data_IF_584441290503
#
_entry.id   IF_584441290503
#
_cell.length_a   1.000
_cell.length_b   1.000
_cell.length_c   1.000
_cell.angle_alpha   90.00
_cell.angle_beta   90.00
_cell.angle_gamma   90.00
#
_symmetry.space_group_name_H-M   'P 1'
#
loop_
_entity.id
_entity.type
_entity.pdbx_description
1 polymer ?
#
# COMPACT_ATOMS: atom_id res chain seq x y z
N UNK A 1 -26.41 1.26 -17.92
CA UNK A 1 -25.57 1.31 -16.70
C UNK A 1 -25.11 0.62 -15.83
N UNK A 2 -24.06 -0.61 -16.32
CA UNK A 2 -23.94 -1.62 -15.28
C UNK A 2 -23.69 -0.80 -13.58
N UNK A 3 -24.19 -0.97 -12.73
CA UNK A 3 -23.25 -0.68 -11.39
C UNK A 3 -22.07 -0.89 -10.92
N UNK A 4 -21.24 -2.14 -11.69
CA UNK A 4 -20.56 -2.22 -11.63
C UNK A 4 -19.28 -0.84 -11.82
N UNK A 5 -19.54 -0.51 -13.16
CA UNK A 5 -18.58 0.85 -13.92
C UNK A 5 -18.79 1.85 -12.96
N UNK A 6 -19.93 2.21 -12.35
CA UNK A 6 -20.00 3.38 -11.30
C UNK A 6 -18.91 2.88 -10.50
N UNK A 7 -19.11 2.07 -9.35
CA UNK A 7 -18.40 1.92 -8.52
C UNK A 7 -17.23 1.46 -8.77
N UNK A 8 -16.33 1.21 -9.58
CA UNK A 8 -14.81 1.28 -10.71
C UNK A 8 -14.34 3.34 -10.41
N UNK A 9 -15.06 3.57 -11.36
CA UNK A 9 -15.59 4.87 -11.63
C UNK A 9 -14.63 5.81 -10.12
N UNK A 10 -16.00 5.86 -9.20
CA UNK A 10 -15.97 6.51 -8.11
C UNK A 10 -14.28 6.21 -7.05
N UNK A 11 -14.03 4.30 -7.06
CA UNK A 11 -13.12 3.59 -6.58
C UNK A 11 -11.54 4.75 -7.05
N UNK A 12 -11.45 4.97 -8.29
CA UNK A 12 -10.47 5.49 -8.73
C UNK A 12 -10.29 6.77 -9.04
N UNK A 13 -11.13 7.43 -8.65
CA UNK A 13 -11.54 9.19 -8.16
C UNK A 13 -10.91 9.66 -7.16
N UNK A 14 -11.34 8.24 -6.07
CA UNK A 14 -10.86 8.25 -4.59
C UNK A 14 -9.41 8.33 -4.55
N UNK A 15 -8.98 7.00 -5.32
CA UNK A 15 -7.72 6.65 -4.93
C UNK A 15 -6.58 8.11 -6.01
N UNK A 16 -7.18 8.55 -6.94
CA UNK A 16 -6.82 9.97 -7.84
C UNK A 16 -6.63 10.71 -6.65
N UNK A 17 -7.51 11.71 -5.83
CA UNK A 17 -7.58 12.58 -4.49
C UNK A 17 -6.79 12.17 -3.96
N UNK A 18 -6.64 10.99 -3.09
CA UNK A 18 -5.92 10.76 -2.30
C UNK A 18 -4.46 10.46 -2.18
N UNK A 19 -4.00 10.09 -3.75
CA UNK A 19 -3.05 10.27 -3.62
C UNK A 19 -1.92 11.52 -3.87
N UNK A 20 -3.26 12.70 -4.81
CA UNK A 20 -2.71 13.93 -4.49
C UNK A 20 -2.67 14.47 -3.28
N UNK A 21 -3.84 14.42 -2.08
CA UNK A 21 -3.15 14.60 -0.80
C UNK A 21 -1.96 14.24 0.02
N UNK A 22 -1.86 12.91 -0.73
CA UNK A 22 -0.37 12.07 0.21
C UNK A 22 0.87 12.56 -0.39
N UNK A 23 1.05 13.08 -1.42
CA UNK A 23 1.94 14.20 -2.49
C UNK A 23 1.88 15.35 -2.08
N UNK A 24 0.86 15.89 -1.74
CA UNK A 24 0.96 17.34 -1.11
C UNK A 24 1.40 17.57 0.74
N UNK A 25 0.54 16.45 1.27
CA UNK A 25 1.32 16.52 3.04
C UNK A 25 2.60 16.03 2.51
N UNK A 26 3.12 17.33 3.42
CA UNK A 26 4.63 16.95 3.73
C UNK A 26 5.25 16.21 4.91
N UNK A 27 4.29 14.88 4.90
CA UNK A 27 4.29 14.09 6.30
C UNK A 27 3.91 13.06 5.48
N UNK A 28 4.69 11.68 5.31
CA UNK A 28 4.44 10.55 4.24
C UNK A 28 3.88 9.58 4.87
N UNK A 29 2.99 9.72 6.36
CA UNK A 29 2.78 9.10 7.53
C UNK A 29 1.02 8.84 7.87
N UNK A 30 0.15 9.31 6.27
CA UNK A 30 -1.21 8.65 6.87
C UNK A 30 -2.02 8.39 5.89
N UNK A 31 -1.94 7.02 6.06
CA UNK A 31 -2.94 6.32 5.43
C UNK A 31 -4.22 6.04 6.49
N UNK A 32 -5.54 6.95 6.35
CA UNK A 32 -6.22 6.72 7.15
C UNK A 32 -7.22 5.73 6.81
N UNK A 33 -8.11 5.00 7.24
CA UNK A 33 -8.89 3.84 6.85
C UNK A 33 -10.24 4.86 7.03
N UNK A 34 -10.51 6.21 6.31
CA UNK A 34 -11.25 6.57 6.04
C UNK A 34 -11.94 6.72 4.45
N UNK A 35 -11.19 5.60 3.97
CA UNK A 35 -11.46 5.44 2.46
C UNK A 35 -11.40 4.70 2.16
N UNK A 36 -12.43 3.61 0.72
CA UNK A 36 -12.20 2.58 0.45
C UNK A 36 -11.24 2.08 0.54
N UNK A 37 -11.28 0.39 1.19
CA UNK A 37 -9.78 -0.30 1.12
C UNK A 37 -9.26 -0.70 -0.02
N UNK A 38 -10.02 -0.58 -1.32
CA UNK A 38 -9.69 -0.70 -2.63
C UNK A 38 -8.75 0.17 -3.02
N UNK A 39 -9.56 1.49 -2.92
CA UNK A 39 -8.79 2.62 -3.36
C UNK A 39 -7.51 3.01 -2.17
N UNK A 40 -7.62 3.09 -0.81
CA UNK A 40 -6.16 3.11 -0.47
C UNK A 40 -4.93 2.01 -0.72
N UNK A 41 -5.41 0.77 -0.98
CA UNK A 41 -4.25 -0.27 -1.88
C UNK A 41 -4.33 0.07 -3.19
N UNK A 42 -4.97 0.75 -3.89
CA UNK A 42 -4.07 1.47 -5.23
C UNK A 42 -3.38 2.55 -4.86
N UNK A 43 -3.93 3.19 -3.71
CA UNK A 43 -2.45 4.54 -3.89
C UNK A 43 -1.10 3.69 -3.03
N UNK A 44 -1.57 2.75 -2.23
CA UNK A 44 -0.12 2.05 -1.79
C UNK A 44 1.27 1.68 -2.96
N UNK A 45 0.04 0.99 -3.63
CA UNK A 45 0.50 0.32 -4.71
C UNK A 45 1.25 1.46 -6.00
N UNK A 46 0.79 2.80 -6.07
CA UNK A 46 0.85 3.65 -6.79
C UNK A 46 2.67 4.76 -6.20
N UNK A 47 1.83 4.70 -5.09
CA UNK A 47 3.24 5.21 -4.11
C UNK A 47 4.39 4.53 -3.48
N UNK A 48 4.41 3.30 -3.94
CA UNK A 48 5.59 2.19 -3.60
C UNK A 48 5.68 1.97 -1.46
N UNK A 49 4.09 2.03 -1.16
CA UNK A 49 4.01 2.64 0.11
C UNK A 49 4.81 1.53 1.07
N UNK A 50 5.39 1.83 2.31
CA UNK A 50 6.12 0.98 3.20
C UNK A 50 5.41 1.32 4.52
N UNK A 51 5.04 0.27 5.21
CA UNK A 51 4.59 0.64 6.89
C UNK A 51 5.51 0.30 7.98
N UNK A 52 5.90 1.26 8.90
CA UNK A 52 6.76 1.38 9.19
C UNK A 52 6.19 1.28 11.09
N UNK A 53 6.64 0.39 11.90
CA UNK A 53 5.77 0.07 13.05
C UNK A 53 7.17 -0.21 13.99
N UNK A 54 7.26 0.48 14.99
CA UNK A 54 8.72 0.39 16.15
C UNK A 54 8.20 -0.07 17.37
N UNK A 55 8.51 -1.48 18.10
CA UNK A 55 7.99 -1.92 19.35
C UNK A 55 8.81 -1.60 20.05
N UNK A 56 8.87 -0.84 20.83
CA UNK A 56 9.98 -0.78 22.46
C UNK A 56 8.94 -1.86 23.18
N UNK A 57 9.63 -2.99 23.52
CA UNK A 57 9.48 -4.19 24.19
C UNK A 57 10.09 -3.89 25.65
N UNK A 58 11.66 -2.92 25.48
CA UNK A 58 11.84 -2.54 27.19
C UNK A 58 12.82 -1.64 27.04
N UNK A 59 13.96 -1.12 28.01
CA UNK A 59 14.47 0.03 28.02
C UNK A 59 15.67 -0.59 27.12
N UNK A 60 15.86 -1.89 26.54
CA UNK A 60 17.60 -2.27 25.54
C UNK A 60 16.82 -3.05 24.94
N UNK A 61 15.21 -3.36 24.03
CA UNK A 61 14.72 -4.46 23.39
C UNK A 61 14.15 -3.70 22.81
N UNK A 62 14.50 -3.15 21.19
CA UNK A 62 13.16 -2.56 20.38
C UNK A 62 12.89 -3.71 19.18
N UNK A 63 11.94 -3.92 18.51
CA UNK A 63 11.95 -4.28 17.26
C UNK A 63 11.71 -3.28 16.27
N UNK A 64 12.18 -2.75 14.99
CA UNK A 64 11.46 -2.18 13.70
C UNK A 64 10.86 -3.00 12.60
N UNK A 65 9.65 -3.00 12.42
CA UNK A 65 9.05 -3.89 11.38
C UNK A 65 9.07 -2.91 10.51
N UNK A 66 9.52 -3.18 9.22
CA UNK A 66 9.21 -2.35 7.71
C UNK A 66 8.49 -3.66 7.18
N UNK A 67 7.55 -3.40 6.56
CA UNK A 67 6.27 -4.23 6.26
C UNK A 67 6.20 -3.49 4.41
N UNK A 68 6.40 -3.88 3.87
CA UNK A 68 5.83 -3.42 2.20
C UNK A 68 4.31 -3.62 1.92
N UNK A 69 3.81 -2.29 1.23
CA UNK A 69 2.24 -2.30 1.29
C UNK A 69 2.03 -2.22 -0.12
N UNK A 70 3.32 -1.98 -1.18
CA UNK A 70 2.90 -1.60 -2.45
C UNK A 70 2.18 -2.95 -2.96
N UNK A 71 3.13 -3.70 -2.78
CA UNK A 71 2.94 -5.37 -3.63
C UNK A 71 2.02 -6.66 -2.76
N UNK A 72 1.66 -7.40 -3.66
CA UNK A 72 1.44 -8.74 -3.01
C UNK A 72 -0.34 -9.06 -3.14
N UNK A 73 -0.84 -9.86 -2.15
CA UNK A 73 -2.61 -9.90 -2.23
C UNK A 73 -3.42 -8.95 -2.60
N UNK A 74 -2.91 -8.08 -1.81
CA UNK A 74 -3.89 -6.86 -1.63
C UNK A 74 -3.63 -5.80 -3.32
N UNK A 75 -2.80 -5.98 -4.23
CA UNK A 75 -2.51 -5.06 -5.36
C UNK A 75 -2.93 -5.55 -6.94
N UNK A 76 -2.76 -4.42 -7.22
CA UNK A 76 -3.51 -5.21 -8.73
C UNK A 76 -5.14 -4.93 -8.64
N UNK A 77 -5.56 -5.54 -9.96
CA UNK A 77 -6.94 -5.67 -10.29
C UNK A 77 -7.79 -7.24 -10.27
N UNK A 78 -8.76 -7.07 -9.55
CA UNK A 78 -9.16 -8.32 -10.03
C UNK A 78 -9.22 -9.15 -11.88
N UNK A 79 -9.16 -9.94 -12.04
CA UNK A 79 -9.66 -10.84 -12.91
C UNK A 79 -11.26 -11.31 -13.03
N UNK A 80 -12.22 -11.20 -13.57
CA UNK A 80 -13.64 -11.75 -13.99
C UNK A 80 -13.42 -12.24 -15.03
N UNK A 81 -14.03 -13.38 -14.73
CA UNK A 81 -14.13 -14.35 -15.98
C UNK A 81 -15.77 -13.70 -16.89
N UNK A 82 -15.59 -13.71 -17.84
CA UNK A 82 -16.53 -13.77 -18.78
C UNK A 82 -18.34 -14.17 -18.55
N UNK A 83 -18.34 -14.97 -17.79
CA UNK A 83 -19.61 -15.42 -17.35
C UNK A 83 -19.84 -14.39 -15.64
N UNK A 84 -19.07 -14.11 -15.21
CA UNK A 84 -19.17 -13.08 -13.81
C UNK A 84 -19.18 -14.27 -12.51
N UNK A 85 -18.94 -16.06 -12.57
CA UNK A 85 -18.86 -16.50 -12.01
C UNK A 85 -17.77 -16.59 -11.22
N UNK A 86 -16.86 -15.92 -11.53
CA UNK A 86 -15.32 -16.40 -11.08
C UNK A 86 -14.69 -15.07 -10.60
N UNK A 87 -14.05 -14.93 -9.61
CA UNK A 87 -13.21 -13.97 -9.59
C UNK A 87 -11.75 -14.67 -9.47
N UNK A 88 -10.88 -14.00 -10.11
CA UNK A 88 -9.59 -14.79 -10.13
C UNK A 88 -8.56 -13.61 -9.58
N UNK A 89 -7.27 -13.72 -8.70
CA UNK A 89 -6.57 -12.79 -8.84
C UNK A 89 -4.60 -13.44 -8.39
N UNK A 90 -3.64 -12.41 -9.35
CA UNK A 90 -2.32 -13.41 -9.29
C UNK A 90 -1.42 -12.04 -8.39
N UNK A 91 -1.20 -12.53 -7.04
CA UNK A 91 -0.43 -11.50 -6.77
C UNK A 91 1.35 -10.89 -7.66
N UNK A 92 1.22 -9.77 -7.71
CA UNK A 92 2.82 -9.48 -8.46
C UNK A 92 3.80 -9.24 -7.55
N UNK A 93 4.77 -9.73 -7.82
CA UNK A 93 5.65 -9.28 -7.01
C UNK A 93 6.97 -8.51 -8.09
N UNK A 94 7.60 -7.53 -7.53
CA UNK A 94 8.39 -6.82 -8.61
C UNK A 94 10.26 -6.72 -8.01
N UNK A 95 11.00 -7.63 -8.11
CA UNK A 95 12.22 -7.35 -7.50
C UNK A 95 12.50 -5.79 -7.48
N UNK A 96 12.54 -4.92 -8.06
CA UNK A 96 13.26 -3.52 -8.03
C UNK A 96 12.25 -2.90 -6.29
N UNK A 97 10.99 -2.97 -6.33
CA UNK A 97 10.19 -2.27 -4.90
C UNK A 97 10.73 -3.47 -3.99
N UNK A 98 11.19 -4.49 -4.38
CA UNK A 98 11.54 -5.24 -3.01
C UNK A 98 12.75 -5.06 -2.51
N UNK A 99 13.93 -4.54 -3.37
CA UNK A 99 15.05 -3.85 -3.37
C UNK A 99 14.94 -2.58 -2.65
N UNK A 100 13.95 -2.09 -2.78
CA UNK A 100 13.94 -0.57 -2.21
C UNK A 100 13.26 -0.67 -0.61
N UNK A 101 12.89 -1.44 -0.99
CA UNK A 101 12.29 -1.83 0.89
C UNK A 101 13.17 -2.14 1.59
N UNK A 102 14.46 -2.91 1.14
CA UNK A 102 15.21 -4.09 1.98
C UNK A 102 16.13 -2.88 2.10
N UNK A 103 16.39 -1.42 1.36
CA UNK A 103 17.12 -0.95 1.71
C UNK A 103 16.90 -0.02 2.07
N UNK A 104 15.52 0.83 2.52
CA UNK A 104 14.59 1.28 3.24
C UNK A 104 14.71 1.13 4.84
N UNK A 105 14.79 -0.24 5.12
CA UNK A 105 14.95 -0.61 5.97
C UNK A 105 16.10 -1.05 6.71
N UNK A 106 17.33 -1.39 6.01
CA UNK A 106 18.56 -0.94 6.37
C UNK A 106 18.86 0.75 6.55
N UNK A 107 18.14 2.19 5.85
CA UNK A 107 18.43 3.04 6.42
C UNK A 107 17.99 3.21 7.65
N UNK A 108 16.78 3.20 7.91
CA UNK A 108 15.87 3.48 9.03
C UNK A 108 16.46 2.83 10.29
N UNK A 109 17.44 1.49 10.09
CA UNK A 109 18.45 0.97 11.44
C UNK A 109 19.03 1.77 12.01
N UNK A 110 19.74 2.38 10.98
CA UNK A 110 20.71 3.30 11.18
C UNK A 110 20.18 4.44 11.92
N UNK A 111 19.34 5.44 11.61
CA UNK A 111 18.70 6.53 12.12
C UNK A 111 17.56 6.36 13.51
N UNK A 112 17.16 5.13 13.48
CA UNK A 112 16.78 4.30 14.65
C UNK A 112 17.61 3.79 15.96
N UNK A 113 18.79 3.41 15.72
CA UNK A 113 19.59 2.85 16.74
C UNK A 113 21.07 3.53 16.65
N UNK A 114 21.83 4.13 15.81
CA UNK A 114 22.75 4.70 16.32
C UNK A 114 22.50 5.90 17.72
#
# INVERSE_FOLDING_TARGET
MNDICVVTSEMLTDADRYEAFCRQSCSMRLFRTSISTHALYMVRERLQAVKLEHFKLSWSISILLVRDQAQGFYSGLNTIDSTQDTISRSPYFNKRVFEEVVTYSLACNRETWD
#
